data_IF_345236485197
#
_entry.id   IF_345236485197
#
_cell.length_a   1.000
_cell.length_b   1.000
_cell.length_c   1.000
_cell.angle_alpha   90.00
_cell.angle_beta   90.00
_cell.angle_gamma   90.00
#
_symmetry.space_group_name_H-M   'P 1'
#
loop_
_entity.id
_entity.type
_entity.pdbx_description
1 polymer ?
#
# COMPACT_ATOMS: atom_id res chain seq x y z
N UNK A 1 -2.51 1.69 -10.34
CA UNK A 1 -3.08 0.20 -10.13
C UNK A 1 -3.83 1.12 -8.60
N UNK A 2 -4.56 0.23 -8.08
CA UNK A 2 -5.03 0.24 -7.51
C UNK A 2 -5.21 -0.86 -6.00
N UNK A 3 -5.11 -0.48 -4.39
CA UNK A 3 -4.39 -1.45 -3.84
C UNK A 3 -5.80 -1.67 -2.77
N UNK A 4 -6.27 -2.77 -2.31
CA UNK A 4 -7.21 -3.14 -1.64
C UNK A 4 -6.73 -2.49 0.23
N UNK A 5 -7.48 -2.39 1.15
CA UNK A 5 -7.13 -2.20 2.47
C UNK A 5 -6.46 -3.07 3.00
N UNK A 6 -6.75 -4.59 2.68
CA UNK A 6 -5.67 -5.96 3.43
C UNK A 6 -4.22 -5.15 2.71
N UNK A 7 -4.16 -5.46 1.13
CA UNK A 7 -2.81 -4.90 0.70
C UNK A 7 -2.06 -4.11 1.60
N UNK A 8 -2.35 -2.79 1.41
CA UNK A 8 -2.45 -1.54 2.41
C UNK A 8 -1.43 -1.81 3.65
N UNK A 9 -2.27 -2.55 4.77
CA UNK A 9 -2.16 -3.47 6.00
C UNK A 9 -0.85 -4.21 5.93
N UNK A 10 -0.85 -4.84 4.54
CA UNK A 10 -0.11 -5.65 4.96
C UNK A 10 1.41 -5.05 4.73
N UNK A 11 1.86 -3.81 3.71
CA UNK A 11 2.54 -3.31 3.28
C UNK A 11 3.00 -2.58 4.73
N UNK A 12 1.80 -1.64 5.24
CA UNK A 12 2.08 -0.35 6.38
C UNK A 12 2.73 -1.29 8.10
N UNK A 13 2.01 -2.22 7.49
CA UNK A 13 1.88 -2.90 9.20
C UNK A 13 2.71 -4.65 9.58
N UNK A 14 2.13 -5.44 8.79
CA UNK A 14 3.25 -6.59 8.44
C UNK A 14 4.17 -7.20 8.02
N UNK A 15 4.55 -6.03 6.98
CA UNK A 15 5.34 -6.26 5.80
C UNK A 15 5.54 -7.76 5.64
N UNK A 16 4.44 -7.60 4.70
CA UNK A 16 4.21 -9.31 4.44
C UNK A 16 5.14 -9.20 2.82
N UNK A 17 5.64 -10.88 3.27
CA UNK A 17 7.01 -10.63 1.52
C UNK A 17 6.60 -10.86 0.64
N UNK A 18 5.06 -11.07 0.26
CA UNK A 18 4.22 -11.17 -0.79
C UNK A 18 4.05 -9.80 -1.79
N UNK A 19 3.86 -8.91 -0.21
CA UNK A 19 3.68 -7.50 -0.65
C UNK A 19 4.94 -6.65 -1.01
N UNK A 20 5.86 -7.08 0.00
CA UNK A 20 7.78 -6.37 -0.38
C UNK A 20 8.30 -5.94 -1.58
N UNK A 21 8.00 -6.55 -2.51
CA UNK A 21 8.35 -6.00 -4.26
C UNK A 21 7.07 -5.11 -4.88
N UNK A 22 6.00 -5.19 -4.04
CA UNK A 22 5.15 -3.91 -4.66
C UNK A 22 5.62 -2.71 -3.89
N UNK A 23 5.38 -2.50 -2.59
CA UNK A 23 6.54 -1.73 -1.93
C UNK A 23 7.45 -1.21 -2.09
N UNK A 24 8.36 -2.04 -2.36
CA UNK A 24 9.79 -1.81 -3.85
C UNK A 24 9.26 -0.96 -4.93
N UNK A 25 8.16 -1.57 -5.43
CA UNK A 25 8.31 -0.46 -6.92
C UNK A 25 7.42 0.48 -6.78
N UNK A 26 6.53 0.64 -5.79
CA UNK A 26 5.66 1.92 -5.04
C UNK A 26 6.79 2.74 -4.94
N UNK A 27 8.12 2.41 -3.54
CA UNK A 27 9.26 3.55 -3.32
C UNK A 27 10.16 4.13 -4.74
N UNK A 28 10.45 3.22 -5.44
CA UNK A 28 11.08 3.87 -6.60
C UNK A 28 10.38 4.11 -7.80
N UNK A 29 8.88 4.26 -7.66
CA UNK A 29 7.87 4.99 -8.39
C UNK A 29 7.92 4.19 -9.99
N UNK A 30 7.94 2.64 -9.96
CA UNK A 30 7.70 1.80 -11.10
C UNK A 30 6.57 1.61 -11.36
N UNK A 31 6.33 1.44 -10.47
CA UNK A 31 4.52 1.77 -10.35
C UNK A 31 4.00 2.96 -9.27
N UNK A 32 2.52 3.33 -10.06
CA UNK A 32 1.75 4.45 -9.14
C UNK A 32 0.28 3.58 -8.35
N UNK A 33 0.58 3.92 -7.55
CA UNK A 33 -1.03 3.57 -6.59
C UNK A 33 -1.69 4.39 -6.29
N UNK A 34 -3.16 4.52 -6.87
CA UNK A 34 -4.13 5.22 -6.66
C UNK A 34 -5.34 5.03 -5.96
N UNK A 35 -5.89 6.11 -5.11
CA UNK A 35 -6.23 6.10 -3.84
C UNK A 35 -7.27 7.21 -3.97
N UNK A 36 -8.39 7.42 -3.77
CA UNK A 36 -9.49 8.05 -3.60
C UNK A 36 -9.87 8.50 -2.06
N UNK A 37 -10.69 9.46 -1.69
CA UNK A 37 -11.32 9.78 -0.26
C UNK A 37 -11.82 9.03 0.61
N UNK A 38 -12.74 8.08 -0.18
CA UNK A 38 -13.26 6.68 0.65
C UNK A 38 -12.13 5.71 0.53
N UNK A 39 -11.76 5.69 -0.08
CA UNK A 39 -10.47 4.59 0.34
C UNK A 39 -9.56 4.78 1.25
N UNK A 40 -8.65 6.39 1.15
CA UNK A 40 -8.14 5.93 2.39
C UNK A 40 -8.98 7.06 3.65
N UNK A 41 -10.17 7.08 3.78
CA UNK A 41 -10.81 7.33 5.21
C UNK A 41 -10.93 5.68 5.66
N UNK A 42 -11.18 5.16 4.98
CA UNK A 42 -11.83 3.55 5.37
C UNK A 42 -10.37 3.18 6.28
N UNK A 43 -9.07 3.12 5.36
CA UNK A 43 -7.60 2.52 5.98
C UNK A 43 -7.60 3.42 6.79
N UNK A 44 -7.90 4.86 7.77
CA UNK A 44 -7.43 5.40 8.60
C UNK A 44 -8.41 4.91 9.37
N UNK A 45 -10.01 4.36 9.42
CA UNK A 45 -10.25 3.71 10.43
C UNK A 45 -9.83 2.54 10.80
N UNK A 46 -9.52 1.59 9.84
CA UNK A 46 -8.80 0.28 9.82
C UNK A 46 -7.39 0.18 10.84
N UNK A 47 -7.04 1.83 10.86
CA UNK A 47 -5.52 1.72 11.87
C UNK A 47 -5.92 1.88 13.05
N UNK A 48 -7.09 2.29 13.17
CA UNK A 48 -7.85 2.75 14.53
C UNK A 48 -8.08 1.73 15.45
N UNK A 49 -8.53 0.44 14.53
CA UNK A 49 -9.05 -1.07 15.09
C UNK A 49 -7.27 -1.24 16.76
N UNK A 50 -8.80 -1.79 17.95
CA UNK A 50 -8.18 -2.54 18.93
C UNK A 50 -6.78 -3.02 18.53
N UNK A 51 -7.04 -3.95 17.63
CA UNK A 51 -6.04 -5.13 17.12
C UNK A 51 -4.84 -4.02 16.41
N UNK A 52 -4.98 -3.26 15.94
CA UNK A 52 -3.77 -2.70 15.55
C UNK A 52 -3.10 -1.83 16.40
N UNK A 53 -4.06 -0.94 17.36
CA UNK A 53 -3.25 -0.22 17.91
C UNK A 53 -2.66 -1.10 19.43
N UNK A 54 -2.98 -2.20 19.74
CA UNK A 54 -1.74 -3.52 20.46
C UNK A 54 -0.77 -3.30 19.76
N UNK A 55 -0.46 -3.27 18.32
CA UNK A 55 0.91 -3.51 17.99
C UNK A 55 1.79 -2.28 17.79
N UNK A 56 1.31 -1.46 18.79
CA UNK A 56 1.36 0.11 18.46
C UNK A 56 2.10 0.84 17.08
N UNK A 57 1.19 0.54 16.51
CA UNK A 57 1.45 1.11 14.85
C UNK A 57 1.08 2.45 15.07
N UNK A 58 2.71 2.67 14.46
CA UNK A 58 2.29 4.66 14.40
C UNK A 58 1.28 5.07 13.49
N UNK A 59 0.38 5.11 13.37
CA UNK A 59 -0.81 5.67 12.37
C UNK A 59 -0.58 7.26 11.60
N UNK A 60 0.08 7.94 12.20
CA UNK A 60 0.57 8.96 11.84
C UNK A 60 2.26 8.83 10.15
N UNK A 61 2.96 8.02 10.95
CA UNK A 61 3.67 7.29 9.81
C UNK A 61 3.23 6.27 8.85
N UNK A 62 2.31 5.87 9.39
CA UNK A 62 1.63 4.98 8.31
C UNK A 62 0.74 6.06 7.27
N UNK A 63 0.12 6.73 7.70
CA UNK A 63 -0.69 7.77 6.79
C UNK A 63 0.39 8.43 6.16
N UNK A 64 1.44 9.10 6.32
CA UNK A 64 2.48 10.13 5.90
C UNK A 64 2.85 8.50 4.42
N UNK A 65 3.17 7.58 4.47
CA UNK A 65 3.89 6.51 4.10
C UNK A 65 2.64 6.41 3.07
N UNK A 66 1.65 5.90 2.75
CA UNK A 66 0.37 5.97 2.08
C UNK A 66 0.39 7.44 1.22
N UNK A 67 0.39 8.53 2.27
CA UNK A 67 0.45 9.68 1.02
C UNK A 67 1.75 10.02 0.16
N UNK A 68 2.35 9.67 0.50
CA UNK A 68 3.66 9.91 -0.54
C UNK A 68 3.42 8.56 -1.41
N UNK A 69 3.33 7.48 -0.99
CA UNK A 69 3.11 5.80 -2.51
C UNK A 69 1.96 6.55 -2.92
N UNK A 70 1.01 7.42 -3.18
CA UNK A 70 -0.07 7.25 -3.52
C UNK A 70 -0.63 8.20 -4.23
N UNK A 71 -1.11 8.40 -5.68
CA UNK A 71 -1.88 9.53 -6.22
C UNK A 71 -3.27 9.64 -5.76
N UNK A 72 -3.45 10.71 -5.29
CA UNK A 72 -4.94 10.91 -5.21
C UNK A 72 -6.02 11.34 -6.35
N UNK A 73 -6.77 10.42 -6.59
CA UNK A 73 -7.67 10.35 -7.75
C UNK A 73 -9.01 11.20 -6.81
N UNK A 74 -9.48 11.97 -7.38
CA UNK A 74 -10.97 12.92 -6.81
C UNK A 74 -12.05 11.54 -7.80
N UNK A 75 -13.04 11.62 -6.35
CA UNK A 75 -13.80 10.09 -6.58
C UNK A 75 -14.47 11.15 -7.95
N UNK A 76 -15.92 10.12 -7.64
CA UNK A 76 -16.74 10.54 -9.08
C UNK A 76 -17.93 12.15 -8.30
N UNK A 77 -17.56 12.86 -8.70
CA UNK A 77 -18.21 14.21 -8.41
C UNK A 77 -19.78 13.47 -8.87
N UNK A 78 -20.70 13.68 -7.94
CA UNK A 78 -22.03 13.55 -7.32
C UNK A 78 -22.59 14.97 -8.59
N UNK A 79 -23.01 14.36 -9.33
CA UNK A 79 -23.37 15.78 -10.09
C UNK A 79 -24.36 16.55 -9.95
N UNK A 80 -24.04 17.63 -9.46
CA UNK A 80 -24.83 19.16 -9.78
C UNK A 80 -25.25 19.17 -8.31
N UNK A 81 -24.51 20.64 -8.02
CA UNK A 81 -24.48 21.32 -6.61
C UNK A 81 -23.36 22.21 -6.59
N UNK A 82 -23.34 23.18 -6.89
CA UNK A 82 -22.89 24.52 -6.62
C UNK A 82 -22.94 25.22 -5.47
N UNK A 83 -22.51 25.08 -4.20
CA UNK A 83 -23.15 26.10 -3.25
C UNK A 83 -21.81 26.42 -2.06
N UNK A 84 -21.22 26.83 -2.19
CA UNK A 84 -20.41 27.72 -0.92
C UNK A 84 -20.25 26.70 0.20
N UNK A 85 -19.11 27.54 0.92
CA UNK A 85 -18.52 27.59 1.90
C UNK A 85 -19.37 27.28 3.20
N UNK A 86 -19.93 26.30 3.76
CA UNK A 86 -20.18 26.46 5.09
C UNK A 86 -19.64 25.67 6.11
N UNK A 87 -18.97 26.43 7.31
CA UNK A 87 -18.55 26.16 8.61
C UNK A 87 -19.42 25.28 9.16
N UNK A 88 -18.63 24.65 10.04
CA UNK A 88 -18.88 23.88 10.61
C UNK A 88 -20.49 23.28 11.53
N UNK A 89 -21.25 22.64 11.36
CA UNK A 89 -21.42 21.99 12.68
C UNK A 89 -21.65 20.20 12.57
N UNK A 90 -21.35 20.10 13.96
CA UNK A 90 -21.36 18.71 14.47
C UNK A 90 -22.91 18.06 14.91
N UNK A 91 -23.00 16.93 13.97
CA UNK A 91 -24.30 16.20 13.79
C UNK A 91 -23.57 14.95 13.70
N UNK A 92 -23.34 14.31 15.05
CA UNK A 92 -23.40 12.48 15.05
C UNK A 92 -24.58 12.01 15.15
N UNK A 93 -24.84 11.08 14.15
CA UNK A 93 -25.57 9.90 13.58
C UNK A 93 -24.63 8.58 13.41
N UNK A 94 -24.23 7.89 14.19
CA UNK A 94 -23.36 6.79 14.17
C UNK A 94 -24.25 5.72 13.02
N UNK A 95 -23.24 5.26 12.28
CA UNK A 95 -23.83 4.01 11.60
C UNK A 95 -22.72 2.71 11.64
N UNK A 96 -23.76 1.65 12.00
CA UNK A 96 -24.08 0.44 12.22
C UNK A 96 -22.37 0.16 11.85
N UNK A 97 -21.30 -0.92 12.66
CA UNK A 97 -20.45 -1.53 12.06
C UNK A 97 -20.46 -2.20 11.08
N UNK A 98 -20.20 -1.84 9.72
CA UNK A 98 -19.61 -2.89 8.89
C UNK A 98 -18.46 -3.38 9.45
N UNK A 99 -18.49 -4.40 10.29
CA UNK A 99 -17.31 -5.33 10.56
C UNK A 99 -17.24 -6.88 10.26
N UNK A 100 -16.78 -7.04 8.70
CA UNK A 100 -16.53 -8.16 8.47
C UNK A 100 -15.19 -8.69 7.61
N UNK A 101 -14.36 -7.68 7.63
CA UNK A 101 -13.28 -8.36 6.98
C UNK A 101 -11.68 -7.92 7.85
N UNK A 102 -11.55 -7.06 8.33
CA UNK A 102 -10.69 -6.20 9.18
C UNK A 102 -10.57 -7.26 10.57
N UNK A 103 -11.57 -7.76 10.62
CA UNK A 103 -11.27 -8.96 12.00
C UNK A 103 -10.94 -10.38 11.60
N UNK A 104 -10.93 -10.19 10.46
CA UNK A 104 -10.89 -11.96 9.86
C UNK A 104 -8.95 -12.12 9.81
N UNK A 105 -8.48 -11.17 9.45
CA UNK A 105 -7.00 -10.95 9.81
C UNK A 105 -6.32 -11.59 10.71
N UNK A 106 -6.95 -11.92 11.74
CA UNK A 106 -5.95 -12.31 13.08
C UNK A 106 -6.13 -14.09 12.86
N UNK A 107 -6.87 -14.48 11.94
CA UNK A 107 -7.05 -16.05 11.93
C UNK A 107 -6.28 -16.59 11.53
N UNK A 108 -5.32 -16.57 10.46
CA UNK A 108 -4.12 -17.31 9.48
C UNK A 108 -3.19 -17.09 10.20
N UNK A 109 -2.59 -16.37 10.88
CA UNK A 109 -1.15 -16.04 10.94
C UNK A 109 -0.66 -16.67 12.55
N UNK A 110 -1.69 -17.58 13.00
CA UNK A 110 -0.92 -18.11 13.97
C UNK A 110 -0.08 -19.47 13.99
N UNK A 111 -0.20 -20.25 13.08
CA UNK A 111 0.48 -21.52 12.59
C UNK A 111 1.49 -21.53 11.97
N UNK A 112 2.50 -20.48 11.75
CA UNK A 112 3.47 -20.59 11.21
C UNK A 112 4.87 -20.13 11.92
N UNK A 113 5.28 -21.43 13.45
CA UNK A 113 6.05 -21.09 14.47
C UNK A 113 7.10 -21.93 13.18
N UNK A 114 8.44 -21.33 13.29
CA UNK A 114 9.38 -22.06 12.54
C UNK A 114 10.38 -22.97 13.86
N UNK A 115 9.79 -24.37 13.12
CA UNK A 115 10.13 -25.42 14.19
C UNK A 115 11.56 -25.85 14.40
N UNK A 116 12.04 -25.82 15.52
CA UNK A 116 13.31 -26.05 15.79
C UNK A 116 14.32 -26.89 15.12
N UNK A 117 15.21 -26.31 14.46
CA UNK A 117 16.60 -27.48 14.01
C UNK A 117 17.49 -27.96 14.81
N UNK A 118 17.63 -28.66 14.90
CA UNK A 118 18.47 -29.97 15.70
C UNK A 118 20.34 -29.00 15.43
N UNK A 119 20.97 -29.27 16.88
CA UNK A 119 22.22 -29.06 16.69
C UNK A 119 23.35 -30.49 16.26
N UNK A 120 24.27 -30.12 15.63
CA UNK A 120 25.35 -31.42 15.94
C UNK A 120 26.94 -30.61 15.66
N UNK A 121 27.25 -31.42 16.85
CA UNK A 121 28.71 -31.85 16.76
C UNK A 121 29.77 -30.71 16.21
N UNK A 122 30.47 -30.11 17.59
CA UNK A 122 32.12 -29.83 17.36
C UNK A 122 32.71 -31.21 16.97
N UNK A 123 33.77 -30.46 16.10
CA UNK A 123 35.72 -31.57 17.11
C UNK A 123 36.33 -29.79 17.02
N UNK A 124 37.30 -29.74 17.81
CA UNK A 124 38.69 -29.55 18.60
C UNK A 124 39.59 -29.36 17.54
N UNK A 125 40.28 -27.97 17.27
CA UNK A 125 42.08 -28.23 17.26
C UNK A 125 42.60 -27.28 16.59
N UNK A 126 43.31 -26.45 17.32
CA UNK A 126 44.58 -25.75 17.95
C UNK A 126 45.14 -24.32 16.53
N UNK A 127 45.33 -23.28 17.19
CA UNK A 127 46.65 -22.92 16.84
C UNK A 127 46.88 -21.41 16.91
N UNK A 128 47.00 -20.67 17.80
CA UNK A 128 47.87 -19.26 17.92
C UNK A 128 49.55 -19.72 17.56
N UNK A 129 49.87 -18.48 17.08
CA UNK A 129 50.20 -16.99 18.01
C UNK A 129 50.26 -15.98 16.99
N UNK A 130 50.32 -14.36 16.82
CA UNK A 130 51.29 -13.77 18.33
C UNK A 130 50.79 -12.49 17.94
N UNK A 131 50.95 -11.42 18.99
CA UNK A 131 50.38 -10.21 19.18
C UNK A 131 51.97 -9.49 18.69
N UNK A 132 51.36 -8.21 18.05
CA UNK A 132 51.88 -6.96 18.92
C UNK A 132 51.38 -6.01 18.08
N UNK A 133 51.32 -4.76 18.06
CA UNK A 133 51.33 -3.43 18.97
C UNK A 133 50.62 -2.58 19.04
N UNK A 134 49.85 -1.81 19.90
CA UNK A 134 49.43 -0.82 20.04
C UNK A 134 50.21 0.61 19.25
N UNK A 135 49.31 1.19 18.71
CA UNK A 135 49.41 2.78 18.10
C UNK A 135 48.32 3.51 18.22
N UNK A 136 48.03 4.47 19.29
CA UNK A 136 47.20 5.01 19.27
C UNK A 136 48.16 6.23 19.10
N UNK A 137 47.33 7.01 18.01
CA UNK A 137 47.62 8.94 17.23
C UNK A 137 46.01 9.76 17.58
N UNK A 138 45.88 10.69 18.09
CA UNK A 138 45.16 11.35 17.33
C UNK A 138 45.39 12.82 16.70
N UNK A 139 44.32 12.58 15.57
CA UNK A 139 44.52 13.61 14.71
C UNK A 139 43.07 13.61 13.28
N UNK A 140 42.42 15.23 13.55
CA UNK A 140 42.29 16.03 13.82
C UNK A 140 41.19 16.66 13.12
N UNK A 141 40.45 17.70 14.12
CA UNK A 141 39.62 18.40 13.57
C UNK A 141 39.38 18.78 11.87
N UNK A 142 38.51 18.99 11.20
CA UNK A 142 38.19 19.49 10.28
C UNK A 142 37.08 19.58 9.02
N UNK A 143 36.56 20.47 9.31
CA UNK A 143 35.56 20.90 8.77
C UNK A 143 36.11 22.07 7.92
N UNK A 144 35.69 22.33 5.97
CA UNK A 144 35.03 22.93 5.93
C UNK A 144 33.52 23.24 5.09
N UNK A 145 32.64 24.10 5.04
CA UNK A 145 32.05 24.49 4.04
C UNK A 145 31.23 23.08 2.91
N UNK A 146 29.84 23.58 3.25
CA UNK A 146 29.04 24.29 2.62
C UNK A 146 28.90 24.24 0.74
N UNK A 147 27.97 23.64 1.07
CA UNK A 147 27.41 23.12 -0.38
C UNK A 147 25.94 23.33 -0.37
N UNK A 148 25.09 24.46 -0.62
CA UNK A 148 23.71 24.45 -0.96
C UNK A 148 23.33 23.72 -1.68
N UNK A 149 21.94 22.77 -1.73
CA UNK A 149 21.49 21.99 -2.64
C UNK A 149 20.14 20.57 -1.55
N UNK A 150 18.84 21.64 -1.09
CA UNK A 150 17.82 21.34 -0.89
C UNK A 150 17.32 20.95 -2.44
N UNK A 151 17.16 19.47 -2.45
CA UNK A 151 16.73 18.66 -3.64
C UNK A 151 14.97 19.48 -3.22
N UNK A 152 14.56 20.24 -4.18
CA UNK A 152 13.56 21.34 -4.36
C UNK A 152 12.04 19.55 -4.81
N UNK A 153 11.55 20.08 -3.40
CA UNK A 153 10.14 20.17 -3.67
C UNK A 153 9.55 19.73 -5.05
N UNK A 154 9.59 18.73 -5.65
CA UNK A 154 8.84 18.73 -6.98
C UNK A 154 7.65 19.11 -7.29
N UNK A 155 8.08 20.92 -7.86
CA UNK A 155 6.56 21.82 -8.35
C UNK A 155 6.08 21.11 -9.71
N UNK A 156 5.70 20.06 -9.79
CA UNK A 156 5.13 19.66 -10.97
C UNK A 156 4.27 18.64 -10.97
N UNK A 157 3.18 18.14 -11.23
CA UNK A 157 1.80 19.06 -11.38
C UNK A 157 0.50 18.51 -10.57
N UNK A 158 -0.11 20.04 -10.55
CA UNK A 158 -0.93 20.17 -10.47
C UNK A 158 -1.66 19.83 -11.72
N UNK A 159 -2.92 18.34 -11.84
CA UNK A 159 -3.22 18.16 -12.72
C UNK A 159 -4.65 17.63 -12.22
N UNK A 160 -5.45 18.07 -11.76
CA UNK A 160 -6.96 17.69 -11.26
C UNK A 160 -7.93 17.64 -12.95
N UNK A 161 -7.14 16.79 -13.82
CA UNK A 161 -7.97 16.78 -15.07
C UNK A 161 -8.45 15.60 -14.76
N UNK A 162 -10.10 15.95 -14.88
CA UNK A 162 -10.60 14.38 -14.96
C UNK A 162 -10.59 14.01 -15.95
N UNK A 163 -10.35 12.93 -16.12
CA UNK A 163 -9.72 11.93 -17.22
C UNK A 163 -11.37 11.98 -18.41
N UNK A 164 -11.31 12.24 -19.09
CA UNK A 164 -12.33 12.43 -20.63
C UNK A 164 -12.93 10.71 -20.72
N UNK A 165 -14.58 11.31 -20.62
CA UNK A 165 -14.63 9.76 -21.21
C UNK A 165 -15.00 8.68 -22.15
N UNK A 166 -14.44 7.66 -22.39
CA UNK A 166 -14.26 7.22 -23.58
C UNK A 166 -15.24 7.54 -24.68
N UNK A 167 -14.74 7.45 -26.17
CA UNK A 167 -15.64 7.65 -26.92
C UNK A 167 -16.16 6.43 -27.39
N UNK A 168 -17.64 5.91 -27.46
CA UNK A 168 -18.35 5.35 -27.66
C UNK A 168 -19.87 5.33 -27.30
N UNK A 169 -20.90 5.22 -28.52
CA UNK A 169 -22.02 5.55 -28.32
C UNK A 169 -22.80 4.50 -27.30
N UNK A 170 -22.42 3.57 -26.51
CA UNK A 170 -23.13 2.31 -25.61
C UNK A 170 -23.13 3.04 -23.95
N UNK A 171 -24.24 2.98 -23.21
CA UNK A 171 -24.18 3.54 -21.91
C UNK A 171 -23.18 2.56 -21.41
N UNK A 172 -22.07 3.36 -20.43
CA UNK A 172 -21.33 2.61 -19.82
C UNK A 172 -22.24 1.14 -19.12
N UNK A 173 -21.38 -0.24 -19.16
CA UNK A 173 -22.13 -1.08 -18.42
C UNK A 173 -22.31 -1.07 -16.84
N UNK A 174 -23.08 -1.77 -16.39
CA UNK A 174 -22.34 -1.33 -14.73
C UNK A 174 -22.28 -2.10 -14.12
N UNK A 175 -20.57 -1.61 -13.41
CA UNK A 175 -19.68 -2.87 -12.63
C UNK A 175 -20.83 -3.45 -11.94
N UNK A 176 -19.74 -4.55 -11.93
CA UNK A 176 -20.68 -5.91 -11.01
C UNK A 176 -20.33 -5.62 -10.06
N UNK A 177 -22.06 -6.39 -9.32
CA UNK A 177 -21.95 -6.01 -7.28
C UNK A 177 -21.10 -6.53 -6.90
N UNK A 178 -19.98 -5.87 -6.42
CA UNK A 178 -19.74 -6.75 -5.03
C UNK A 178 -19.95 -7.70 -4.02
N UNK A 179 -19.80 -8.74 -3.41
CA UNK A 179 -20.70 -9.71 -2.80
C UNK A 179 -20.32 -8.47 -0.97
N UNK A 180 -19.44 -8.35 -0.98
CA UNK A 180 -19.03 -6.94 0.31
C UNK A 180 -19.14 -5.78 -0.44
N UNK A 181 -19.84 -4.99 0.38
CA UNK A 181 -20.25 -3.67 0.21
C UNK A 181 -19.47 -2.59 0.35
N UNK A 182 -18.80 -3.05 1.14
CA UNK A 182 -17.48 -2.19 1.92
C UNK A 182 -16.66 -2.19 0.49
N UNK A 183 -16.04 -3.14 -0.14
CA UNK A 183 -15.19 -3.27 -1.38
C UNK A 183 -15.84 -2.92 -2.83
N UNK A 184 -16.30 -2.69 -2.91
CA UNK A 184 -16.98 -1.80 -4.20
C UNK A 184 -16.41 -1.03 -4.34
N UNK A 185 -16.10 -0.35 -3.78
CA UNK A 185 -15.66 1.35 -3.73
C UNK A 185 -14.33 0.96 -4.91
N UNK A 186 -13.52 0.00 -4.36
CA UNK A 186 -11.91 -0.22 -5.17
C UNK A 186 -12.13 -0.74 -6.49
N UNK A 187 -13.57 -0.99 -7.03
CA UNK A 187 -13.84 -1.90 -8.08
C UNK A 187 -14.40 -0.32 -8.77
N UNK A 188 -14.97 0.26 -8.14
CA UNK A 188 -15.14 2.04 -8.25
C UNK A 188 -13.95 2.68 -9.19
N UNK A 189 -13.26 2.88 -8.02
CA UNK A 189 -11.81 3.33 -8.08
C UNK A 189 -10.97 3.18 -9.22
N UNK A 190 -11.01 1.97 -9.08
CA UNK A 190 -10.36 1.17 -10.40
C UNK A 190 -10.98 1.05 -11.82
N UNK A 191 -11.72 1.17 -12.01
CA UNK A 191 -12.72 1.44 -13.36
C UNK A 191 -12.60 3.08 -13.62
N UNK A 192 -12.94 4.02 -12.82
CA UNK A 192 -12.91 5.39 -13.07
C UNK A 192 -11.58 5.93 -13.47
N UNK A 193 -10.78 5.35 -12.41
CA UNK A 193 -9.19 5.69 -12.95
C UNK A 193 -8.48 4.88 -14.24
N UNK A 194 -9.49 4.22 -14.42
CA UNK A 194 -8.82 3.35 -15.49
C UNK A 194 -7.63 2.48 -15.17
N UNK A 195 -7.56 2.02 -14.02
CA UNK A 195 -6.29 1.42 -13.58
C UNK A 195 -6.25 -0.11 -14.22
N UNK A 196 -5.07 -0.23 -14.92
CA UNK A 196 -4.90 -1.90 -15.19
C UNK A 196 -4.79 -2.97 -14.45
N UNK A 197 -4.84 -2.33 -13.04
CA UNK A 197 -5.05 -3.42 -11.93
C UNK A 197 -6.02 -2.73 -10.52
N UNK A 198 -6.69 -3.98 -10.31
CA UNK A 198 -6.98 -3.73 -9.18
C UNK A 198 -6.18 -5.20 -7.78
N UNK A 199 -4.90 -4.56 -7.14
CA UNK A 199 -4.43 -5.84 -6.21
C UNK A 199 -5.29 -5.84 -4.79
N UNK A 200 -5.52 -7.31 -4.31
CA UNK A 200 -6.37 -7.68 -3.60
C UNK A 200 -6.51 -8.43 -2.84
N UNK A 201 -6.29 -9.36 -1.51
CA UNK A 201 -6.57 -10.85 -1.34
C UNK A 201 -7.58 -10.77 -0.88
N UNK A 202 -9.29 -10.17 -0.94
CA UNK A 202 -10.39 -10.81 -1.04
C UNK A 202 -10.88 -11.83 -1.57
N UNK A 203 -11.48 -12.42 -1.15
CA UNK A 203 -12.32 -13.61 -1.74
C UNK A 203 -13.28 -12.95 -2.58
N UNK A 204 -14.16 -11.94 -2.24
CA UNK A 204 -15.18 -11.37 -3.20
C UNK A 204 -14.96 -10.92 -4.24
N UNK A 205 -13.75 -9.61 -4.31
CA UNK A 205 -12.78 -9.27 -4.99
C UNK A 205 -12.25 -10.19 -6.10
N UNK A 206 -11.65 -11.04 -5.72
CA UNK A 206 -11.06 -12.10 -6.34
C UNK A 206 -12.01 -12.85 -7.09
N UNK A 207 -13.09 -13.13 -6.74
CA UNK A 207 -14.26 -14.30 -7.68
C UNK A 207 -14.72 -13.17 -8.73
N UNK A 208 -14.40 -11.78 -8.93
CA UNK A 208 -15.49 -10.94 -10.41
C UNK A 208 -13.50 -10.56 -10.84
N UNK A 209 -12.31 -11.44 -10.91
CA UNK A 209 -11.65 -10.93 -11.73
C UNK A 209 -11.39 -11.37 -13.23
N UNK A 210 -12.23 -12.37 -13.76
CA UNK A 210 -12.56 -12.73 -14.81
C UNK A 210 -13.60 -12.21 -15.16
N UNK A 211 -14.67 -11.39 -14.88
CA UNK A 211 -15.56 -10.72 -15.35
C UNK A 211 -15.03 -9.16 -15.69
N UNK A 212 -13.94 -8.21 -14.61
CA UNK A 212 -13.77 -7.42 -14.87
C UNK A 212 -12.32 -7.44 -16.15
N UNK A 213 -11.79 -8.33 -16.09
CA UNK A 213 -11.04 -8.02 -17.28
C UNK A 213 -11.56 -8.26 -18.58
N UNK A 214 -13.02 -9.18 -19.02
CA UNK A 214 -13.12 -9.16 -19.83
C UNK A 214 -13.86 -8.26 -20.48
N UNK A 215 -14.94 -7.56 -19.46
CA UNK A 215 -15.82 -6.75 -19.39
C UNK A 215 -15.36 -5.05 -19.07
N UNK A 216 -14.51 -5.12 -18.62
CA UNK A 216 -14.22 -3.77 -17.91
C UNK A 216 -12.70 -3.37 -18.12
N UNK A 217 -11.55 -4.10 -18.60
CA UNK A 217 -10.60 -4.24 -19.18
C UNK A 217 -9.74 -3.97 -18.19
N UNK A 218 -9.92 -4.06 -16.76
CA UNK A 218 -8.89 -4.18 -15.23
C UNK A 218 -9.13 -5.60 -14.80
N UNK A 219 -7.79 -5.85 -14.20
CA UNK A 219 -7.14 -7.50 -13.67
C UNK A 219 -7.76 -7.11 -12.07
N UNK A 220 -8.23 -8.12 -11.58
CA UNK A 220 -8.10 -8.30 -9.89
C UNK A 220 -7.03 -9.50 -10.08
N UNK A 221 -6.39 -9.29 -8.81
CA UNK A 221 -5.29 -10.27 -8.55
C UNK A 221 -4.42 -10.34 -6.92
N UNK A 222 -4.21 -11.31 -6.50
CA UNK A 222 -3.14 -11.08 -5.50
C UNK A 222 -1.76 -10.55 -5.56
N UNK A 223 -1.32 -9.92 -4.56
CA UNK A 223 -0.34 -9.49 -4.58
C UNK A 223 1.36 -10.33 -5.38
N UNK A 224 0.98 -11.31 -5.49
CA UNK A 224 2.01 -12.65 -6.02
C UNK A 224 2.06 -12.52 -7.34
N UNK A 225 0.70 -12.75 -7.90
CA UNK A 225 0.19 -12.87 -9.00
C UNK A 225 0.40 -11.60 -10.03
N UNK A 226 0.37 -10.25 -8.97
CA UNK A 226 0.56 -8.86 -9.77
C UNK A 226 1.95 -8.73 -9.72
N UNK A 227 2.86 -9.20 -8.32
CA UNK A 227 4.53 -8.77 -8.83
C UNK A 227 4.84 -9.28 -9.52
N UNK A 228 4.67 -10.85 -10.17
CA UNK A 228 4.82 -12.05 -10.90
C UNK A 228 4.35 -11.22 -12.52
N UNK A 229 3.70 -10.58 -12.81
CA UNK A 229 2.98 -10.31 -14.18
C UNK A 229 3.41 -8.70 -14.55
N UNK A 230 3.45 -8.20 -13.72
CA UNK A 230 3.59 -6.36 -13.92
C UNK A 230 4.52 -5.78 -13.20
N UNK A 231 5.28 -6.33 -12.38
CA UNK A 231 6.53 -5.58 -11.97
C UNK A 231 7.84 -6.72 -12.84
N UNK A 232 8.87 -5.39 -12.82
CA UNK A 232 9.91 -6.22 -13.87
C UNK A 232 11.03 -7.08 -13.07
N UNK A 233 11.00 -8.38 -13.43
CA UNK A 233 12.27 -9.02 -12.61
C UNK A 233 13.54 -8.39 -12.40
N UNK A 234 13.64 -7.98 -11.58
CA UNK A 234 14.51 -7.26 -10.92
C UNK A 234 15.05 -6.39 -9.96
N UNK A 235 14.88 -6.34 -8.59
CA UNK A 235 15.87 -5.87 -7.78
C UNK A 235 17.08 -6.30 -7.23
N UNK A 236 18.10 -6.04 -6.81
CA UNK A 236 18.94 -6.81 -6.83
C UNK A 236 19.00 -7.07 -5.03
N UNK A 237 19.23 -8.08 -4.76
CA UNK A 237 19.26 -9.05 -3.49
C UNK A 237 20.41 -7.42 -2.76
N UNK A 238 20.19 -6.91 -1.17
CA UNK A 238 20.91 -6.31 -0.49
C UNK A 238 22.02 -6.79 -0.21
N UNK A 239 23.16 -6.67 -0.20
CA UNK A 239 24.67 -7.22 -0.18
C UNK A 239 24.84 -7.28 1.20
#
# INVERSE_FOLDING_TARGET
MVLDSNVWIDILVFDDPATRPIRAALETGAVTALIDARCLGELERVLDYPQFKARAVDKAAALATVARLTQHVAGPRANGGSCVAATADTGASAPTPAASAAQAIVADTQQQQPGAARTPGAPSGSALPSRTDAHVTPAACASPASGAGVPAANPLLARTDALPPPPGDAPPRPLPKCKDRDDQKFLELAYAARADWLVSKDRALLKLARRTERDFGFRIAPPESFAARALPAGAPEPA
#
